data_IF_200001663468
#
_entry.id   IF_200001663468
#
_cell.length_a   1.000
_cell.length_b   1.000
_cell.length_c   1.000
_cell.angle_alpha   90.00
_cell.angle_beta   90.00
_cell.angle_gamma   90.00
#
_symmetry.space_group_name_H-M   'P 1'
#
loop_
_entity.id
_entity.type
_entity.pdbx_description
1 polymer ?
#
# COMPACT_ATOMS: atom_id res chain seq x y z
N UNK A 1 27.88 -2.07 -0.24
CA UNK A 1 27.43 -2.99 -0.75
C UNK A 1 26.73 -3.17 -2.88
N UNK A 2 26.15 -3.84 -2.82
CA UNK A 2 26.21 -3.63 -4.23
C UNK A 2 25.30 -3.01 -4.85
N UNK A 3 24.41 -3.08 -4.28
CA UNK A 3 22.71 -2.27 -4.72
C UNK A 3 23.01 -0.55 -4.02
N UNK A 4 22.30 0.63 -4.59
CA UNK A 4 22.06 1.41 -3.95
C UNK A 4 20.72 1.59 -3.71
N UNK A 5 19.38 0.88 -4.08
CA UNK A 5 18.62 1.74 -3.01
C UNK A 5 17.66 0.31 -3.02
N UNK A 6 17.30 0.20 -2.40
CA UNK A 6 15.84 -0.78 -2.21
C UNK A 6 14.86 -0.63 -2.47
N UNK A 7 13.83 -1.10 -2.87
CA UNK A 7 12.39 -0.31 -3.65
C UNK A 7 11.82 -1.72 -3.00
N UNK A 8 10.49 -1.30 -1.71
CA UNK A 8 9.89 -2.17 -1.29
C UNK A 8 8.22 -1.97 -1.53
N UNK A 9 7.33 -3.24 -1.98
CA UNK A 9 6.44 -2.92 -1.58
C UNK A 9 5.65 -3.23 -0.06
N UNK A 10 4.48 -2.86 0.22
CA UNK A 10 3.98 -3.13 1.22
C UNK A 10 3.05 -3.69 2.02
N UNK A 11 1.98 -4.15 0.99
CA UNK A 11 1.24 -5.62 1.81
C UNK A 11 2.09 -6.85 1.67
N UNK A 12 1.55 -7.43 2.68
CA UNK A 12 2.34 -8.62 2.84
C UNK A 12 3.79 -8.72 2.39
N UNK A 13 4.65 -7.68 2.23
CA UNK A 13 6.01 -7.44 2.01
C UNK A 13 6.68 -6.77 3.46
N UNK A 14 6.15 -5.72 4.08
CA UNK A 14 6.58 -4.81 5.16
C UNK A 14 5.85 -5.02 6.43
N UNK A 15 4.52 -5.31 6.14
CA UNK A 15 3.31 -5.32 7.14
C UNK A 15 2.07 -6.31 6.53
N UNK A 16 1.68 -6.77 7.78
CA UNK A 16 -0.11 -7.15 7.29
C UNK A 16 -1.23 -6.03 7.87
N UNK A 17 -1.90 -5.78 7.20
CA UNK A 17 -3.16 -5.23 7.10
C UNK A 17 -4.19 -5.37 7.06
N UNK A 18 -4.31 -7.03 6.89
CA UNK A 18 -5.73 -7.80 6.62
C UNK A 18 -6.97 -7.20 7.18
N UNK A 19 -6.71 -6.92 8.48
CA UNK A 19 -7.87 -6.54 9.20
C UNK A 19 -8.67 -4.86 8.84
N UNK A 20 -8.23 -4.31 8.95
CA UNK A 20 -8.11 -3.26 8.47
C UNK A 20 -8.54 -2.91 7.16
N UNK A 21 -7.83 -3.90 5.88
CA UNK A 21 -8.01 -3.97 4.66
C UNK A 21 -9.59 -4.56 4.86
N UNK A 22 -10.06 -6.04 5.09
CA UNK A 22 -11.29 -6.19 5.68
C UNK A 22 -12.33 -5.35 6.01
N UNK A 23 -12.40 -4.99 6.81
CA UNK A 23 -13.17 -3.79 7.85
C UNK A 23 -13.25 -2.68 6.81
N UNK A 24 -12.44 -1.98 5.66
CA UNK A 24 -12.82 -1.00 4.97
C UNK A 24 -13.22 -1.66 3.70
N UNK A 25 -12.68 -2.42 2.82
CA UNK A 25 -13.68 -3.17 1.95
C UNK A 25 -15.49 -3.37 2.22
N UNK A 26 -15.27 -4.07 3.47
CA UNK A 26 -16.96 -4.34 4.20
C UNK A 26 -17.81 -3.24 4.42
N UNK A 27 -17.14 -2.16 4.40
CA UNK A 27 -17.78 -0.89 4.98
C UNK A 27 -18.36 -0.50 3.82
N UNK A 28 -17.21 -0.16 2.88
CA UNK A 28 -17.59 0.28 1.27
C UNK A 28 -18.89 -0.54 1.03
N UNK A 29 -18.51 -1.81 0.53
CA UNK A 29 -19.51 -3.10 0.16
C UNK A 29 -20.54 -2.89 0.83
N UNK A 30 -20.94 -2.59 1.90
CA UNK A 30 -22.36 -2.48 2.90
C UNK A 30 -23.25 -0.81 2.87
N UNK A 31 -22.33 -0.09 2.35
CA UNK A 31 -22.73 1.18 2.37
C UNK A 31 -23.58 1.21 0.64
N UNK A 32 -22.94 0.37 0.02
CA UNK A 32 -23.47 0.81 -1.55
C UNK A 32 -24.39 -0.38 -2.04
N UNK A 33 -24.75 -1.32 -0.75
CA UNK A 33 -25.88 -2.09 -0.36
C UNK A 33 -25.73 -3.39 -0.81
N UNK A 34 -24.38 -3.76 -1.50
CA UNK A 34 -23.79 -5.28 -1.47
C UNK A 34 -23.61 -5.79 -0.64
N UNK A 35 -23.33 -7.18 -0.47
CA UNK A 35 -23.29 -8.58 0.11
C UNK A 35 -21.87 -7.94 0.94
N UNK A 36 -21.23 -8.44 2.15
CA UNK A 36 -20.33 -8.23 2.77
C UNK A 36 -19.04 -9.70 2.42
N UNK A 37 -17.87 -9.46 1.46
CA UNK A 37 -16.97 -9.75 1.56
C UNK A 37 -16.14 -10.93 1.98
N UNK A 38 -16.43 -12.31 1.75
CA UNK A 38 -15.76 -13.46 2.80
C UNK A 38 -14.10 -12.75 2.77
N UNK A 39 -13.40 -13.37 4.18
CA UNK A 39 -11.95 -12.97 4.46
C UNK A 39 -11.08 -13.24 3.53
N UNK A 40 -11.14 -14.97 2.90
CA UNK A 40 -10.10 -15.23 2.23
C UNK A 40 -10.50 -14.28 0.37
N UNK A 41 -11.68 -14.06 -0.19
CA UNK A 41 -11.64 -13.77 -1.64
C UNK A 41 -11.17 -11.96 -1.22
N UNK A 42 -11.79 -11.16 -0.24
CA UNK A 42 -10.81 -9.93 -0.13
C UNK A 42 -9.07 -9.84 0.46
N UNK A 43 -8.64 -11.03 0.78
CA UNK A 43 -7.37 -11.22 1.00
C UNK A 43 -6.55 -11.65 -0.43
N UNK A 44 -7.57 -12.37 -1.19
CA UNK A 44 -6.89 -12.34 -2.93
C UNK A 44 -6.43 -10.81 -3.49
N UNK A 45 -7.39 -10.39 -2.72
CA UNK A 45 -7.54 -8.93 -3.23
C UNK A 45 -6.77 -7.77 -3.02
N UNK A 46 -5.84 -7.92 -2.23
CA UNK A 46 -4.60 -7.16 -1.49
C UNK A 46 -3.57 -7.19 -2.22
N UNK A 47 -3.04 -5.94 -2.57
CA UNK A 47 -2.09 -5.39 -3.52
C UNK A 47 -2.70 -4.72 -4.72
N UNK A 48 -3.99 -5.19 -5.39
CA UNK A 48 -4.79 -4.37 -6.01
C UNK A 48 -5.00 -3.41 -6.09
N UNK A 49 -5.66 -2.40 -6.71
CA UNK A 49 -5.77 -1.21 -6.79
C UNK A 49 -7.64 -1.34 -5.94
N UNK A 50 -8.15 -0.25 -5.65
CA UNK A 50 -9.37 -0.31 -5.01
C UNK A 50 -10.35 -0.63 -6.21
N UNK A 51 -10.29 -0.09 -7.29
CA UNK A 51 -10.79 -0.47 -8.34
C UNK A 51 -10.59 -1.57 -9.04
N UNK A 52 -9.84 -2.65 -9.22
CA UNK A 52 -9.68 -3.64 -9.11
C UNK A 52 -10.54 -4.98 -8.07
N UNK A 53 -10.36 -4.39 -6.80
CA UNK A 53 -10.75 -5.06 -5.50
C UNK A 53 -12.35 -5.31 -5.56
N UNK A 54 -12.68 -3.73 -6.18
CA UNK A 54 -14.35 -3.64 -6.24
C UNK A 54 -15.16 -4.86 -7.21
N UNK A 55 -14.31 -4.79 -8.48
CA UNK A 55 -14.65 -5.85 -9.39
C UNK A 55 -14.49 -7.01 -8.85
N UNK A 56 -13.42 -7.65 -8.69
CA UNK A 56 -13.15 -8.83 -8.28
C UNK A 56 -14.37 -9.29 -7.50
N UNK A 57 -14.89 -8.66 -6.43
CA UNK A 57 -15.54 -8.82 -5.25
C UNK A 57 -16.80 -8.90 -5.80
N UNK A 58 -17.36 -7.87 -6.67
CA UNK A 58 -18.85 -7.86 -6.74
C UNK A 58 -18.96 -7.91 -8.46
N UNK A 59 -18.37 -7.92 -9.11
CA UNK A 59 -18.13 -8.06 -10.70
C UNK A 59 -18.79 -6.84 -11.33
N UNK A 60 -18.30 -6.13 -10.77
CA UNK A 60 -19.02 -4.41 -11.61
C UNK A 60 -18.25 -4.07 -11.86
N UNK A 61 -17.86 -3.24 -13.34
CA UNK A 61 -16.82 -2.48 -13.69
C UNK A 61 -17.22 -0.97 -13.96
N UNK A 62 -18.27 -0.94 -13.71
CA UNK A 62 -18.51 0.35 -13.34
C UNK A 62 -17.59 1.62 -12.82
N UNK A 63 -17.49 2.38 -13.63
CA UNK A 63 -16.37 3.54 -13.07
C UNK A 63 -16.85 4.29 -11.62
N UNK A 64 -17.98 4.32 -11.86
CA UNK A 64 -18.97 5.83 -11.04
C UNK A 64 -19.06 4.52 -9.16
N UNK A 65 -19.54 3.59 -9.75
CA UNK A 65 -19.46 2.35 -8.49
C UNK A 65 -18.18 2.64 -7.60
N UNK A 66 -17.32 2.31 -8.66
CA UNK A 66 -15.70 1.62 -8.16
C UNK A 66 -15.11 3.47 -7.42
N UNK A 67 -15.52 4.69 -8.04
CA UNK A 67 -14.78 5.54 -7.37
C UNK A 67 -15.85 5.63 -5.67
N UNK A 68 -17.27 5.79 -5.77
CA UNK A 68 -18.05 5.38 -4.71
C UNK A 68 -17.29 4.48 -3.50
N UNK A 69 -17.45 3.43 -3.94
CA UNK A 69 -16.64 2.17 -3.32
C UNK A 69 -14.71 2.93 -2.78
N UNK A 70 -14.44 3.36 -3.35
CA UNK A 70 -13.76 3.44 -3.14
C UNK A 70 -13.17 4.76 -2.09
N UNK A 71 -14.47 6.05 -1.85
CA UNK A 71 -14.91 6.92 -1.14
C UNK A 71 -14.95 6.23 0.26
N UNK A 72 -15.73 5.12 0.33
CA UNK A 72 -16.39 4.80 1.11
C UNK A 72 -15.18 3.67 1.96
N UNK A 73 -14.66 3.33 1.52
CA UNK A 73 -13.22 2.40 1.89
C UNK A 73 -11.80 3.23 2.62
N UNK A 74 -11.63 4.53 1.74
CA UNK A 74 -10.79 5.25 2.47
C UNK A 74 -11.76 5.80 3.84
N UNK A 75 -13.11 6.48 3.71
CA UNK A 75 -13.66 6.44 5.01
C UNK A 75 -13.24 6.05 6.30
N UNK A 76 -13.77 4.60 6.09
CA UNK A 76 -13.46 3.27 7.62
C UNK A 76 -11.69 3.04 7.36
N UNK A 77 -11.01 3.13 6.11
CA UNK A 77 -9.54 2.94 6.31
C UNK A 77 -8.74 4.05 7.19
N UNK A 78 -9.49 5.17 7.07
CA UNK A 78 -8.90 6.58 7.94
C UNK A 78 -8.63 6.11 9.19
N UNK A 79 -10.16 5.80 9.73
CA UNK A 79 -10.42 4.66 11.41
C UNK A 79 -9.17 4.15 11.75
N UNK A 80 -9.16 3.06 11.26
CA UNK A 80 -9.07 1.94 11.47
C UNK A 80 -7.38 1.05 10.86
N UNK A 81 -7.41 1.76 10.07
CA UNK A 81 -5.90 0.99 9.07
C UNK A 81 -4.65 0.71 9.75
N UNK A 82 -4.55 2.39 10.28
CA UNK A 82 -3.23 2.57 11.11
C UNK A 82 -3.03 1.41 12.56
N UNK A 83 -4.16 1.54 13.21
CA UNK A 83 -4.18 0.75 14.35
C UNK A 83 -4.51 -1.03 13.91
N UNK A 84 -4.73 -1.25 13.08
CA UNK A 84 -5.06 -2.92 12.07
C UNK A 84 -3.71 -3.08 11.65
N UNK A 85 -2.68 -2.25 11.38
CA UNK A 85 -1.33 -2.62 10.95
C UNK A 85 -0.57 -3.37 11.51
N UNK A 86 0.28 -4.01 11.41
CA UNK A 86 1.55 -4.92 12.07
C UNK A 86 2.46 -5.37 11.21
N UNK A 87 3.56 -4.30 11.68
CA UNK A 87 5.02 -4.93 10.91
C UNK A 87 5.33 -6.12 11.00
N UNK A 88 5.82 -6.28 10.13
CA UNK A 88 6.94 -7.72 10.43
C UNK A 88 7.78 -7.84 11.43
N UNK A 89 8.24 -8.20 12.39
CA UNK A 89 9.72 -8.25 13.44
C UNK A 89 10.99 -7.76 12.38
N UNK A 90 10.92 -7.97 11.26
CA UNK A 90 12.57 -8.05 10.62
C UNK A 90 12.60 -6.64 10.18
N UNK A 91 11.75 -5.83 9.83
CA UNK A 91 11.56 -4.37 9.22
C UNK A 91 12.31 -3.59 9.64
N UNK A 92 12.13 -3.19 10.73
CA UNK A 92 13.41 -2.23 11.50
C UNK A 92 14.68 -2.42 11.56
N UNK A 93 15.22 -3.48 11.77
CA UNK A 93 16.47 -4.29 11.64
C UNK A 93 16.73 -4.20 10.40
N UNK A 94 16.45 -4.47 9.35
CA UNK A 94 16.53 -4.60 7.80
C UNK A 94 16.49 -3.08 7.69
N UNK A 95 15.76 -2.13 7.61
CA UNK A 95 16.04 -1.26 6.76
C UNK A 95 17.15 -0.21 8.07
N UNK A 96 17.40 -0.39 8.79
CA UNK A 96 18.57 -0.08 9.33
C UNK A 96 20.34 -0.48 9.23
N UNK A 97 19.94 -1.99 8.47
CA UNK A 97 21.30 -2.52 8.14
C UNK A 97 21.43 -1.63 6.83
N UNK A 98 20.35 -1.61 6.22
CA UNK A 98 20.60 -1.10 4.87
C UNK A 98 21.31 0.40 4.86
N UNK A 99 20.47 1.08 5.95
CA UNK A 99 21.29 2.81 5.79
C UNK A 99 22.23 2.64 6.73
N UNK A 100 22.91 1.38 7.34
CA UNK A 100 23.78 1.60 7.67
C UNK A 100 25.03 1.18 6.98
N UNK A 101 24.70 0.39 4.97
CA UNK A 101 25.26 -0.22 4.27
C UNK A 101 25.48 1.23 2.98
N UNK A 102 24.56 2.65 3.64
CA UNK A 102 24.29 3.52 3.08
C UNK A 102 23.48 3.34 1.70
N UNK A 103 22.50 2.19 2.04
CA UNK A 103 21.52 2.15 0.96
C UNK A 103 20.13 3.21 0.80
N UNK A 104 19.70 3.44 -0.20
CA UNK A 104 18.23 4.36 0.24
C UNK A 104 17.40 3.31 0.28
N UNK A 105 15.92 3.91 0.91
CA UNK A 105 14.98 2.95 0.73
C UNK A 105 13.95 3.21 0.15
N UNK A 106 13.02 3.26 -0.58
CA UNK A 106 11.86 3.21 -1.04
C UNK A 106 10.72 2.22 -1.04
N UNK A 107 9.47 2.97 -0.74
CA UNK A 107 8.43 1.93 -1.18
C UNK A 107 7.94 2.63 -2.41
N UNK A 108 6.88 1.65 -2.85
CA UNK A 108 6.02 1.58 -3.61
C UNK A 108 4.84 1.01 -3.68
N UNK A 109 3.07 1.50 -3.47
CA UNK A 109 2.30 0.41 -3.37
C UNK A 109 1.40 1.40 -3.51
N UNK A 110 0.08 0.15 -4.00
CA UNK A 110 -1.24 0.67 -4.08
C UNK A 110 -1.85 1.58 -2.60
N UNK A 111 -1.32 1.67 -1.77
CA UNK A 111 -2.44 1.89 -0.25
C UNK A 111 -1.90 3.48 -0.73
N UNK A 112 -2.69 4.19 0.28
CA UNK A 112 -2.00 5.96 -0.02
C UNK A 112 -1.08 6.65 0.63
N UNK A 113 -0.28 7.14 0.08
CA UNK A 113 0.96 7.92 0.37
C UNK A 113 1.13 8.61 1.75
N UNK A 114 0.00 8.95 2.03
CA UNK A 114 -0.13 9.71 3.77
C UNK A 114 -0.49 8.61 4.68
N UNK A 115 -1.06 6.76 4.06
CA UNK A 115 -1.07 6.16 4.85
C UNK A 115 0.32 5.71 5.68
N UNK A 116 0.76 5.18 4.58
CA UNK A 116 2.22 4.63 4.53
C UNK A 116 3.19 5.62 6.00
N UNK A 117 3.21 7.01 5.56
CA UNK A 117 3.48 8.11 6.73
C UNK A 117 3.04 7.75 7.70
N UNK A 118 1.99 7.89 8.25
CA UNK A 118 1.04 7.31 9.31
C UNK A 118 1.61 6.04 10.10
N UNK A 119 1.71 5.38 9.02
CA UNK A 119 2.24 3.74 9.45
C UNK A 119 3.38 3.85 9.93
N UNK A 120 4.20 4.32 9.27
CA UNK A 120 5.89 4.13 9.36
C UNK A 120 5.78 5.26 10.74
N UNK A 121 5.24 6.79 11.23
CA UNK A 121 5.33 7.50 12.31
C UNK A 121 5.13 6.43 13.64
N UNK A 122 4.05 5.56 13.44
CA UNK A 122 3.60 5.16 14.40
C UNK A 122 4.57 4.00 15.03
N UNK A 123 5.36 3.31 13.77
CA UNK A 123 6.29 2.82 14.24
C UNK A 123 7.64 3.05 14.22
N UNK A 124 7.61 4.52 14.20
CA UNK A 124 8.59 5.37 14.77
C UNK A 124 10.16 5.11 13.47
N UNK A 125 9.87 4.65 12.37
CA UNK A 125 10.61 4.35 11.26
C UNK A 125 10.43 5.04 10.29
N UNK A 126 9.72 5.85 10.32
CA UNK A 126 9.46 7.39 8.69
C UNK A 126 10.82 7.60 8.66
N UNK A 127 11.98 8.31 9.60
CA UNK A 127 13.45 8.68 9.17
C UNK A 127 13.99 7.69 8.17
N UNK A 128 13.81 6.45 8.37
CA UNK A 128 14.79 5.51 7.58
C UNK A 128 14.31 5.02 6.17
N UNK A 129 13.22 5.76 5.71
CA UNK A 129 12.70 6.14 4.38
C UNK A 129 12.51 7.00 3.16
N UNK A 130 13.27 7.32 2.08
CA UNK A 130 13.87 7.95 1.82
C UNK A 130 12.46 8.04 0.44
N UNK A 131 11.91 7.40 -0.11
CA UNK A 131 10.38 7.94 -0.61
C UNK A 131 9.69 6.97 -0.55
N UNK A 132 8.51 7.39 -0.30
CA UNK A 132 7.02 6.83 -0.66
C UNK A 132 6.38 7.44 -2.32
N UNK A 133 5.56 5.93 -2.53
CA UNK A 133 4.97 6.53 -4.20
C UNK A 133 3.75 5.49 -3.83
N UNK A 134 2.78 6.35 -3.23
CA UNK A 134 1.52 5.33 -3.19
C UNK A 134 0.18 6.01 -4.32
N UNK A 135 -0.85 5.30 -3.99
CA UNK A 135 -1.73 5.53 -4.58
C UNK A 135 -1.72 7.07 -6.03
N UNK A 136 -1.87 7.77 -5.07
CA UNK A 136 -2.30 9.25 -5.63
C UNK A 136 -1.26 10.00 -6.15
N UNK A 137 -0.03 9.12 -6.26
CA UNK A 137 1.24 10.02 -6.91
C UNK A 137 1.78 9.59 -7.74
N UNK A 138 0.98 8.93 -8.38
CA UNK A 138 0.60 8.09 -9.83
C UNK A 138 -0.58 8.58 -10.85
N UNK A 139 -0.54 8.03 -12.27
CA UNK A 139 -1.91 8.08 -12.95
C UNK A 139 -1.94 6.69 -13.13
N UNK A 140 -1.29 5.46 -13.59
CA UNK A 140 -1.56 4.78 -13.47
C UNK A 140 -0.39 3.21 -12.09
N UNK A 141 -1.53 3.01 -11.44
CA UNK A 141 -0.94 2.08 -10.38
C UNK A 141 -0.44 0.92 -10.81
N UNK A 142 0.10 0.03 -10.19
CA UNK A 142 0.83 -1.55 -10.24
C UNK A 142 -0.41 -1.98 -11.37
N UNK A 143 -0.63 -3.28 -11.60
CA UNK A 143 1.00 -3.26 -12.46
C UNK A 143 1.72 -2.16 -13.37
N UNK A 144 1.24 -1.27 -13.53
CA UNK A 144 2.36 -0.62 -14.13
C UNK A 144 3.68 -0.16 -13.69
N UNK A 145 4.63 0.27 -14.21
CA UNK A 145 5.98 0.63 -13.92
C UNK A 145 6.14 1.87 -13.36
N UNK A 146 5.16 2.88 -13.43
CA UNK A 146 5.25 4.11 -13.26
C UNK A 146 5.70 4.52 -11.81
N UNK A 147 5.17 4.18 -10.70
CA UNK A 147 5.06 3.99 -9.50
C UNK A 147 6.93 4.02 -9.59
N UNK A 148 7.18 3.11 -9.51
CA UNK A 148 8.46 1.72 -9.68
C UNK A 148 9.61 3.40 -10.24
N UNK A 149 9.31 3.34 -11.41
CA UNK A 149 10.07 4.45 -12.18
C UNK A 149 10.20 5.65 -11.33
N UNK A 150 9.16 6.02 -11.11
CA UNK A 150 9.46 7.53 -10.75
C UNK A 150 10.04 7.35 -9.16
N UNK A 151 9.85 6.41 -8.14
CA UNK A 151 10.49 5.96 -7.18
C UNK A 151 12.67 6.26 -7.25
N UNK A 152 12.45 5.20 -8.15
CA UNK A 152 13.93 5.23 -9.02
C UNK A 152 14.38 6.80 -9.11
N UNK A 153 13.71 7.17 -9.85
CA UNK A 153 14.40 8.54 -10.77
C UNK A 153 14.62 9.53 -8.92
N UNK A 154 13.77 9.96 -8.01
CA UNK A 154 13.91 10.60 -6.79
C UNK A 154 14.61 9.77 -5.77
N UNK A 155 15.05 8.46 -6.06
CA UNK A 155 16.55 8.05 -5.07
C UNK A 155 17.61 8.19 -6.20
N UNK A 156 17.78 8.57 -7.27
CA UNK A 156 19.06 8.78 -7.93
C UNK A 156 19.69 7.09 -8.11
N UNK A 157 18.63 6.34 -8.89
CA UNK A 157 19.25 4.81 -8.71
C UNK A 157 18.48 4.33 -10.18
N UNK A 158 19.77 3.51 -10.91
CA UNK A 158 18.59 2.79 -12.10
C UNK A 158 18.86 1.50 -12.02
N UNK A 159 18.40 0.74 -13.08
CA UNK A 159 17.88 -0.88 -13.05
C UNK A 159 18.89 -1.73 -12.95
N UNK A 160 20.25 -0.66 -12.52
CA UNK A 160 21.73 -1.79 -12.79
C UNK A 160 22.04 -1.24 -11.11
N UNK A 161 21.93 -0.79 -10.46
CA UNK A 161 21.93 -0.20 -8.91
C UNK A 161 20.82 -0.57 -8.11
#
# INVERSE_FOLDING_TARGET
MKYKAVIFDFDYTLGDCTEGIAASVNHGLKKMGYEAGELEDIRKTIGLSLKETFACLTGSRDQEEAQRFSIYFKEKSDQVMVEHTRLYPAVGPAFEELRRQGCRIGIVTTKYHYRIDQILDKFQIAGLVDVIVGAEDVKAEKPSPEGLLYAMEQLGADRKE
#
